data_IF_294930237920
#
_entry.id   IF_294930237920
#
_cell.length_a   1.000
_cell.length_b   1.000
_cell.length_c   1.000
_cell.angle_alpha   90.00
_cell.angle_beta   90.00
_cell.angle_gamma   90.00
#
_symmetry.space_group_name_H-M   'P 1'
#
loop_
_entity.id
_entity.type
_entity.pdbx_description
1 polymer ?
#
# COMPACT_ATOMS: atom_id res chain seq x y z
N UNK A 1 -31.44 -56.59 -26.12
CA UNK A 1 -30.86 -55.47 -26.39
C UNK A 1 -30.27 -55.39 -25.04
N UNK A 2 -28.90 -56.38 -24.78
CA UNK A 2 -27.92 -55.93 -23.57
C UNK A 2 -26.59 -56.34 -24.28
N UNK A 3 -26.33 -56.49 -25.69
CA UNK A 3 -24.81 -56.64 -26.05
C UNK A 3 -24.14 -55.53 -26.30
N UNK A 4 -24.27 -54.23 -26.57
CA UNK A 4 -24.33 -52.87 -26.97
C UNK A 4 -23.53 -52.31 -25.86
N UNK A 5 -23.91 -52.49 -24.45
CA UNK A 5 -23.47 -51.65 -23.21
C UNK A 5 -22.29 -51.89 -22.80
N UNK A 6 -21.27 -53.14 -23.30
CA UNK A 6 -19.99 -53.77 -23.17
C UNK A 6 -19.06 -53.31 -23.63
N UNK A 7 -19.19 -53.30 -25.06
CA UNK A 7 -18.44 -52.35 -25.85
C UNK A 7 -17.36 -50.65 -25.89
N UNK A 8 -18.52 -50.23 -24.79
CA UNK A 8 -18.45 -48.59 -24.26
C UNK A 8 -17.26 -48.24 -23.07
N UNK A 9 -17.35 -49.83 -22.34
CA UNK A 9 -16.68 -49.00 -21.47
C UNK A 9 -14.99 -49.71 -21.47
N UNK A 10 -14.79 -50.33 -22.73
CA UNK A 10 -13.38 -50.74 -23.22
C UNK A 10 -12.64 -49.69 -23.60
N UNK A 11 -12.93 -48.35 -24.43
CA UNK A 11 -12.20 -47.80 -24.54
C UNK A 11 -11.89 -46.38 -23.51
N UNK A 12 -12.60 -46.50 -22.28
CA UNK A 12 -12.37 -45.39 -21.41
C UNK A 12 -11.14 -45.61 -20.74
N UNK A 13 -10.35 -47.44 -20.47
CA UNK A 13 -9.55 -47.38 -19.48
C UNK A 13 -7.55 -47.10 -20.42
N UNK A 14 -7.81 -47.17 -21.77
CA UNK A 14 -7.01 -46.74 -23.30
C UNK A 14 -6.33 -45.57 -22.98
N UNK A 15 -7.06 -44.12 -21.98
CA UNK A 15 -6.36 -42.53 -21.88
C UNK A 15 -6.08 -42.50 -21.10
N UNK A 16 -4.88 -43.52 -20.21
CA UNK A 16 -4.52 -43.22 -18.78
C UNK A 16 -2.65 -43.16 -19.67
N UNK A 17 -2.51 -41.81 -20.20
CA UNK A 17 -1.31 -41.19 -20.16
C UNK A 17 -1.01 -40.97 -19.34
N UNK A 18 0.25 -41.43 -18.78
CA UNK A 18 1.48 -40.74 -17.70
C UNK A 18 1.45 -39.77 -18.12
N UNK A 19 0.99 -38.53 -17.42
CA UNK A 19 1.46 -37.18 -17.61
C UNK A 19 2.80 -36.76 -16.80
N UNK A 20 3.83 -36.74 -17.34
CA UNK A 20 5.24 -36.23 -17.22
C UNK A 20 5.00 -34.89 -15.98
N UNK A 21 5.11 -35.38 -14.37
CA UNK A 21 4.88 -34.15 -13.54
C UNK A 21 6.16 -33.09 -13.55
N UNK A 22 6.02 -32.27 -14.43
CA UNK A 22 7.00 -31.01 -14.92
C UNK A 22 6.87 -30.06 -13.93
N UNK A 23 8.00 -30.46 -12.66
CA UNK A 23 8.75 -29.68 -11.92
C UNK A 23 8.47 -28.01 -12.28
N UNK A 24 7.58 -27.28 -12.37
CA UNK A 24 7.76 -25.62 -12.87
C UNK A 24 8.91 -25.44 -11.12
N UNK A 25 10.11 -24.84 -12.01
CA UNK A 25 10.96 -24.49 -11.41
C UNK A 25 10.02 -22.74 -10.67
N UNK A 26 10.26 -22.63 -8.90
CA UNK A 26 9.42 -21.57 -8.41
C UNK A 26 10.43 -20.13 -9.18
N UNK A 27 10.17 -19.67 -9.45
CA UNK A 27 10.15 -18.56 -10.12
C UNK A 27 10.70 -17.60 -8.55
N UNK A 28 11.98 -16.68 -8.59
CA UNK A 28 12.49 -16.78 -6.89
C UNK A 28 11.56 -15.00 -6.98
N UNK A 29 11.49 -14.26 -5.39
CA UNK A 29 10.96 -13.08 -5.60
C UNK A 29 11.53 -12.01 -5.89
N UNK A 30 11.13 -11.05 -6.57
CA UNK A 30 11.92 -9.70 -7.10
C UNK A 30 12.93 -8.95 -5.63
N UNK A 31 13.01 -9.06 -4.68
CA UNK A 31 14.02 -8.97 -3.92
C UNK A 31 15.18 -9.51 -3.85
N UNK A 32 15.12 -10.48 -4.40
CA UNK A 32 16.85 -11.89 -4.52
C UNK A 32 17.77 -11.07 -5.30
N UNK A 33 18.49 -9.62 -5.50
CA UNK A 33 19.19 -8.97 -5.94
C UNK A 33 20.72 -9.63 -5.44
N UNK A 34 21.27 -9.83 -5.93
CA UNK A 34 22.66 -10.49 -6.31
C UNK A 34 23.64 -9.16 -5.29
N UNK A 35 24.56 -9.33 -3.96
CA UNK A 35 25.24 -8.48 -3.78
C UNK A 35 26.46 -8.42 -4.76
N UNK A 36 26.56 -7.22 -5.24
CA UNK A 36 27.70 -6.98 -6.10
C UNK A 36 29.11 -6.60 -5.12
N UNK A 37 30.41 -7.08 -5.08
CA UNK A 37 31.36 -6.84 -4.66
C UNK A 37 32.00 -5.32 -5.44
N UNK A 38 32.46 -3.90 -5.12
CA UNK A 38 32.79 -3.07 -5.81
C UNK A 38 34.28 -2.99 -6.41
N UNK A 39 34.31 -3.81 -7.59
CA UNK A 39 36.39 -3.82 -7.88
C UNK A 39 35.65 -4.08 -8.71
N UNK A 40 36.74 -3.51 -9.69
CA UNK A 40 36.76 -3.85 -11.73
C UNK A 40 36.35 -2.56 -12.47
N UNK A 41 37.79 -1.38 -13.10
CA UNK A 41 37.50 -1.08 -14.04
C UNK A 41 36.20 0.19 -14.91
N UNK A 42 36.24 1.22 -15.10
CA UNK A 42 37.17 1.92 -16.00
C UNK A 42 37.27 1.65 -16.74
N UNK A 43 36.22 2.00 -18.15
CA UNK A 43 36.48 2.56 -19.25
C UNK A 43 35.65 3.84 -20.09
N UNK A 44 36.22 4.84 -20.14
CA UNK A 44 35.43 6.14 -20.77
C UNK A 44 35.97 6.15 -22.22
N UNK A 45 34.50 6.23 -23.10
CA UNK A 45 34.75 6.47 -24.35
C UNK A 45 33.65 7.63 -24.42
N UNK A 46 34.52 8.45 -25.14
CA UNK A 46 34.45 9.92 -25.96
C UNK A 46 33.32 10.03 -26.94
N UNK A 47 32.46 10.65 -27.31
CA UNK A 47 31.70 10.69 -28.88
C UNK A 47 30.97 12.17 -28.81
N UNK A 48 32.03 12.52 -29.81
CA UNK A 48 31.74 14.04 -30.20
C UNK A 48 30.80 14.30 -31.51
N UNK A 49 29.98 15.64 -30.93
CA UNK A 49 29.71 16.28 -32.18
C UNK A 49 28.53 16.62 -32.20
N UNK A 50 27.80 17.52 -31.88
CA UNK A 50 26.20 18.25 -32.54
C UNK A 50 26.95 19.76 -32.06
N UNK A 51 26.26 20.57 -32.77
CA UNK A 51 26.59 22.39 -32.94
C UNK A 51 25.45 22.70 -33.68
N UNK A 52 24.73 23.20 -32.53
CA UNK A 52 23.62 24.31 -32.58
C UNK A 52 23.91 25.38 -32.32
N UNK A 53 23.91 26.57 -32.63
CA UNK A 53 23.41 28.10 -32.37
C UNK A 53 22.12 28.90 -31.23
N UNK A 54 22.80 29.03 -30.50
CA UNK A 54 21.87 29.97 -29.34
C UNK A 54 22.19 30.93 -29.71
N UNK A 55 21.40 31.94 -29.50
CA UNK A 55 21.67 33.27 -29.55
C UNK A 55 22.15 34.08 -28.03
N UNK A 56 23.39 34.91 -28.04
CA UNK A 56 23.48 35.79 -26.86
C UNK A 56 22.37 36.67 -26.29
N UNK A 57 22.44 36.53 -24.94
CA UNK A 57 21.44 37.80 -24.09
C UNK A 57 21.87 38.01 -23.10
N UNK A 58 23.13 38.86 -23.24
CA UNK A 58 22.88 40.23 -22.67
C UNK A 58 23.53 39.70 -20.99
N UNK A 59 24.91 39.92 -20.83
CA UNK A 59 25.81 39.96 -19.71
C UNK A 59 25.00 40.81 -18.77
N UNK A 60 24.74 40.27 -17.55
CA UNK A 60 23.86 40.53 -16.54
C UNK A 60 25.25 39.54 -14.99
N UNK A 61 26.14 40.19 -14.53
CA UNK A 61 27.14 39.66 -13.86
C UNK A 61 26.69 39.36 -12.51
N UNK A 62 26.76 38.14 -12.55
CA UNK A 62 26.87 37.71 -10.88
C UNK A 62 28.02 37.96 -10.55
N UNK A 63 28.27 39.08 -9.43
CA UNK A 63 29.12 39.07 -8.57
C UNK A 63 29.35 37.71 -8.08
N UNK A 64 30.42 36.91 -7.75
CA UNK A 64 30.91 35.61 -7.05
C UNK A 64 30.46 36.01 -5.81
N UNK A 65 30.37 36.81 -5.00
CA UNK A 65 30.81 37.54 -3.49
C UNK A 65 29.90 37.61 -2.76
N UNK A 66 28.44 37.13 -2.90
CA UNK A 66 27.30 36.59 -1.93
C UNK A 66 27.34 35.45 -1.57
N UNK A 67 28.24 34.71 -1.13
CA UNK A 67 28.35 33.65 -0.17
C UNK A 67 27.43 34.36 1.30
N UNK A 68 26.50 34.11 1.67
CA UNK A 68 25.46 34.11 2.43
C UNK A 68 26.70 33.72 3.83
N UNK A 69 27.25 34.78 4.88
CA UNK A 69 28.11 34.10 5.96
C UNK A 69 27.53 32.94 6.65
N UNK A 70 27.80 31.77 6.22
CA UNK A 70 28.16 30.35 6.86
C UNK A 70 27.62 30.63 8.28
N UNK A 71 26.47 30.55 8.77
CA UNK A 71 26.54 31.01 9.92
C UNK A 71 26.55 29.66 10.78
N UNK A 72 27.49 30.54 11.52
CA UNK A 72 28.60 29.77 12.79
C UNK A 72 28.21 28.20 12.30
N UNK A 73 29.06 27.40 11.32
CA UNK A 73 28.38 25.82 11.28
C UNK A 73 28.28 25.18 12.63
N UNK A 74 26.95 24.82 12.72
CA UNK A 74 26.70 24.36 14.33
C UNK A 74 27.49 22.77 14.00
N UNK A 75 28.41 22.75 15.28
CA UNK A 75 29.38 22.12 15.79
C UNK A 75 28.71 21.13 16.30
N UNK A 76 28.31 20.05 15.75
CA UNK A 76 27.31 19.30 16.88
C UNK A 76 28.42 18.24 16.84
N UNK A 77 28.91 17.97 18.46
CA UNK A 77 29.62 16.92 18.60
C UNK A 77 28.63 16.31 19.34
N UNK A 78 29.03 14.77 19.45
CA UNK A 78 27.90 13.94 20.12
C UNK A 78 28.59 14.00 21.47
N UNK A 79 27.55 13.74 22.54
CA UNK A 79 27.21 14.04 24.18
C UNK A 79 28.82 13.07 24.43
N UNK A 80 29.43 13.65 25.56
CA UNK A 80 30.17 12.24 26.06
C UNK A 80 29.49 11.58 27.37
N UNK A 81 29.64 10.32 26.88
CA UNK A 81 29.15 9.61 28.18
C UNK A 81 29.65 9.60 29.18
N UNK A 82 28.25 10.12 30.50
CA UNK A 82 28.44 10.17 31.61
C UNK A 82 29.67 9.10 32.04
N UNK A 83 30.23 10.31 33.04
CA UNK A 83 31.59 9.73 33.61
C UNK A 83 31.17 8.47 34.89
N UNK A 84 29.74 9.04 35.37
CA UNK A 84 28.96 7.73 36.15
C UNK A 84 28.76 7.04 35.99
N UNK A 85 28.39 5.31 36.00
CA UNK A 85 27.60 4.60 35.50
C UNK A 85 26.10 5.14 36.58
N UNK A 86 25.05 5.15 35.61
CA UNK A 86 24.02 5.79 35.77
C UNK A 86 23.01 4.26 35.95
N UNK A 87 23.26 4.21 37.12
CA UNK A 87 22.76 2.84 38.27
C UNK A 87 21.23 3.03 38.36
N UNK A 88 20.08 3.63 37.55
CA UNK A 88 19.16 3.67 36.67
C UNK A 88 18.80 2.23 36.75
N UNK A 89 17.56 2.11 37.52
CA UNK A 89 16.99 0.42 37.73
C UNK A 89 16.17 0.85 35.80
N UNK A 90 16.34 -0.49 34.92
CA UNK A 90 15.70 -0.09 33.88
C UNK A 90 13.97 0.52 34.15
N UNK A 91 13.95 1.53 33.01
CA UNK A 91 12.72 1.90 33.19
C UNK A 91 11.82 0.85 32.73
N UNK A 92 10.69 0.60 33.84
CA UNK A 92 9.83 -0.31 33.02
C UNK A 92 9.22 0.21 32.35
N UNK A 93 9.34 -0.46 30.72
CA UNK A 93 8.76 -0.05 29.25
C UNK A 93 7.78 -0.81 29.47
N UNK A 94 6.20 -0.40 29.46
CA UNK A 94 5.10 -1.07 29.43
C UNK A 94 4.69 -0.70 28.10
N UNK A 95 4.85 -1.82 27.10
CA UNK A 95 4.12 -1.26 25.64
C UNK A 95 2.90 -1.02 25.99
N UNK A 96 2.16 -0.05 25.55
CA UNK A 96 0.78 0.75 25.78
C UNK A 96 0.29 0.21 24.41
N UNK A 97 -0.54 -0.74 24.70
CA UNK A 97 -1.25 -1.47 23.28
C UNK A 97 -2.40 -0.39 22.86
N UNK A 98 -2.32 -0.17 21.51
CA UNK A 98 -3.20 0.90 21.12
C UNK A 98 -4.33 0.44 21.37
N UNK A 99 -5.49 1.53 21.78
CA UNK A 99 -6.62 1.26 22.20
C UNK A 99 -7.49 1.30 20.67
N UNK A 100 -8.30 -0.01 20.48
CA UNK A 100 -8.86 -0.54 19.13
C UNK A 100 -10.12 0.68 19.25
N UNK A 101 -10.40 2.08 18.39
CA UNK A 101 -11.62 2.74 18.26
C UNK A 101 -11.72 2.25 17.24
N UNK A 102 -13.47 2.15 16.96
CA UNK A 102 -14.07 1.85 16.30
C UNK A 102 -14.58 2.64 15.54
N UNK A 103 -13.66 3.32 14.50
CA UNK A 103 -13.55 3.86 13.71
C UNK A 103 -14.48 3.84 12.16
N UNK A 104 -14.68 2.75 11.94
CA UNK A 104 -15.11 2.24 11.28
C UNK A 104 -16.49 1.38 11.61
N UNK A 105 -17.95 1.35 11.38
CA UNK A 105 -18.61 0.47 11.17
C UNK A 105 -19.49 0.20 10.31
N UNK A 106 -20.05 -0.96 10.36
CA UNK A 106 -20.33 -1.85 9.18
C UNK A 106 -21.79 -2.27 9.64
N UNK A 107 -22.95 -2.22 8.39
CA UNK A 107 -24.22 -2.77 8.57
C UNK A 107 -24.30 -3.41 7.39
N UNK A 108 -24.61 -4.41 7.54
CA UNK A 108 -24.78 -5.72 6.67
C UNK A 108 -26.44 -5.73 5.99
N UNK A 109 -26.69 -5.45 5.40
CA UNK A 109 -28.35 -5.59 5.01
C UNK A 109 -28.16 -6.86 4.02
N UNK A 110 -29.50 -7.37 3.40
CA UNK A 110 -29.98 -8.61 2.64
C UNK A 110 -29.25 -8.26 0.98
N UNK A 111 -29.53 -7.13 0.93
CA UNK A 111 -28.57 -6.98 -0.81
C UNK A 111 -27.18 -5.85 -0.71
N UNK A 112 -27.36 -5.06 0.49
CA UNK A 112 -26.68 -3.76 0.61
C UNK A 112 -25.51 -4.08 1.50
N UNK A 113 -24.91 -3.38 1.28
CA UNK A 113 -23.53 -2.22 2.81
C UNK A 113 -23.73 -1.37 3.44
N UNK A 114 -23.87 -1.04 4.34
CA UNK A 114 -23.78 0.48 4.42
C UNK A 114 -22.12 0.65 5.83
N UNK A 115 -21.57 1.54 4.76
CA UNK A 115 -20.14 1.41 5.78
C UNK A 115 -20.48 2.59 6.52
N UNK A 116 -19.68 3.38 7.64
CA UNK A 116 -20.03 4.37 8.46
C UNK A 116 -18.53 4.70 8.82
N UNK A 117 -17.86 5.57 8.37
CA UNK A 117 -16.31 5.83 8.60
C UNK A 117 -16.19 6.96 9.10
N UNK A 118 -15.85 7.44 10.19
CA UNK A 118 -15.19 8.61 10.91
C UNK A 118 -14.10 9.28 10.03
N UNK A 119 -14.30 10.85 9.91
CA UNK A 119 -13.37 11.34 9.05
C UNK A 119 -12.09 11.56 10.07
N UNK A 120 -12.30 11.31 11.17
CA UNK A 120 -10.75 11.07 11.61
C UNK A 120 -10.37 9.68 12.19
N UNK A 121 -10.02 8.96 10.64
CA UNK A 121 -9.73 7.60 10.74
C UNK A 121 -8.34 6.99 11.00
N UNK A 122 -7.41 8.20 11.40
CA UNK A 122 -6.54 7.80 11.97
C UNK A 122 -5.94 8.35 13.50
N UNK A 123 -7.94 9.04 14.04
CA UNK A 123 -7.46 9.22 15.26
C UNK A 123 -5.96 10.25 16.01
N UNK A 124 -6.09 11.17 15.09
CA UNK A 124 -4.56 12.01 14.99
C UNK A 124 -5.59 13.51 14.98
N UNK A 125 -6.59 13.54 14.71
CA UNK A 125 -7.36 14.82 14.57
C UNK A 125 -7.86 15.57 13.61
N UNK A 126 -7.28 14.56 12.63
CA UNK A 126 -6.95 15.45 11.13
C UNK A 126 -8.10 14.47 10.26
N UNK A 127 -9.13 15.49 9.92
CA UNK A 127 -10.51 14.84 9.16
C UNK A 127 -9.92 14.95 7.55
N UNK A 128 -10.30 13.55 6.88
CA UNK A 128 -10.03 12.88 5.90
C UNK A 128 -11.18 13.98 4.70
N UNK A 129 -10.64 14.16 3.57
CA UNK A 129 -11.84 14.57 3.01
C UNK A 129 -12.55 13.23 2.39
N UNK A 130 -14.02 13.56 1.66
CA UNK A 130 -14.59 12.06 1.07
C UNK A 130 -13.40 11.57 -0.18
N UNK A 131 -13.08 12.56 -0.82
CA UNK A 131 -12.22 12.16 -1.93
C UNK A 131 -10.92 11.68 -1.83
N UNK A 132 -10.47 11.37 -0.60
CA UNK A 132 -9.62 10.30 -0.30
C UNK A 132 -9.60 9.02 0.11
N UNK A 133 -10.80 8.58 0.17
CA UNK A 133 -11.51 7.17 0.65
C UNK A 133 -12.43 7.07 -0.18
N UNK A 134 -12.38 5.11 -0.78
CA UNK A 134 -13.67 4.62 -1.44
C UNK A 134 -13.37 2.99 -0.79
N UNK A 135 -14.95 3.05 -1.06
CA UNK A 135 -15.30 2.14 -0.93
C UNK A 135 -14.91 1.21 -1.83
N UNK A 136 -14.22 0.40 -2.37
CA UNK A 136 -13.90 -0.82 -3.75
C UNK A 136 -13.81 -0.14 -4.59
N UNK A 137 -13.53 1.21 -4.45
CA UNK A 137 -13.00 2.13 -5.94
C UNK A 137 -14.56 3.01 -5.73
N UNK A 138 -15.63 2.93 -4.99
CA UNK A 138 -17.42 3.71 -4.75
C UNK A 138 -16.28 5.39 -4.31
N UNK A 139 -17.21 6.03 -4.71
CA UNK A 139 -17.06 7.25 -3.60
C UNK A 139 -18.24 6.99 -2.66
N UNK A 140 -18.18 8.27 -1.92
CA UNK A 140 -18.41 8.48 -0.34
C UNK A 140 -20.31 8.92 -0.99
N UNK A 141 -21.16 8.09 -0.42
CA UNK A 141 -22.55 8.28 -0.89
C UNK A 141 -23.32 9.75 -0.34
N UNK A 142 -23.09 9.63 1.24
CA UNK A 142 -23.31 10.75 1.93
C UNK A 142 -22.52 11.61 2.79
N UNK A 143 -22.26 12.47 3.86
CA UNK A 143 -21.09 13.17 4.64
C UNK A 143 -21.98 13.32 5.55
N UNK A 144 -21.85 12.90 6.74
CA UNK A 144 -22.97 13.57 8.13
C UNK A 144 -21.37 15.02 8.61
N UNK A 145 -22.08 16.08 8.61
CA UNK A 145 -21.23 17.14 9.11
C UNK A 145 -21.30 17.34 10.65
N UNK A 146 -22.41 16.62 11.08
CA UNK A 146 -22.51 16.83 12.24
C UNK A 146 -22.18 15.78 12.96
N UNK A 147 -22.02 14.95 12.77
CA UNK A 147 -21.08 13.51 13.43
C UNK A 147 -19.36 13.30 12.63
N UNK A 148 -19.30 14.31 11.84
CA UNK A 148 -17.81 14.17 11.39
C UNK A 148 -17.89 12.26 10.48
N UNK A 149 -18.86 12.06 10.07
CA UNK A 149 -18.84 10.91 9.58
C UNK A 149 -19.57 10.59 7.97
N UNK A 150 -18.44 9.58 7.30
CA UNK A 150 -18.72 9.39 6.02
C UNK A 150 -19.29 8.38 5.86
N UNK A 151 -20.34 8.17 4.51
CA UNK A 151 -20.90 6.67 5.08
C UNK A 151 -21.44 6.49 3.38
N UNK A 152 -21.21 5.34 3.07
CA UNK A 152 -20.63 4.56 1.59
C UNK A 152 -22.18 3.90 1.74
N UNK A 153 -23.09 3.91 0.94
CA UNK A 153 -24.14 2.68 0.51
C UNK A 153 -23.58 2.55 -0.75
N UNK A 154 -23.78 0.45 -0.98
CA UNK A 154 -23.57 -0.05 -1.91
C UNK A 154 -24.38 -1.45 -2.17
N UNK A 155 -24.28 -1.89 -3.31
CA UNK A 155 -24.85 -3.35 -3.35
C UNK A 155 -24.19 -4.38 -2.70
N UNK A 156 -23.81 -5.50 -2.41
CA UNK A 156 -23.45 -6.43 -2.01
C UNK A 156 -22.26 -6.44 -3.39
N UNK A 157 -22.79 -7.10 -4.29
CA UNK A 157 -21.98 -7.46 -5.25
C UNK A 157 -21.03 -6.51 -6.41
N UNK A 158 -21.71 -5.18 -6.11
CA UNK A 158 -21.02 -3.81 -6.48
C UNK A 158 -19.94 -3.27 -6.03
N UNK A 159 -19.27 -2.14 -6.41
CA UNK A 159 -18.26 -1.80 -5.91
C UNK A 159 -16.92 -2.37 -5.30
N UNK A 160 -16.68 -3.14 -6.65
CA UNK A 160 -15.42 -3.97 -6.26
C UNK A 160 -15.25 -5.10 -5.47
N UNK A 161 -16.53 -5.67 -4.65
CA UNK A 161 -17.14 -6.36 -4.08
C UNK A 161 -16.25 -7.92 -4.50
N UNK A 162 -15.88 -8.91 -3.25
CA UNK A 162 -15.73 -10.05 -3.67
C UNK A 162 -16.56 -11.13 -2.72
N UNK A 163 -17.36 -12.65 -3.38
CA UNK A 163 -18.22 -13.02 -3.09
C UNK A 163 -16.99 -14.43 -2.79
N UNK A 164 -17.01 -14.84 -1.42
CA UNK A 164 -16.40 -16.26 -1.22
C UNK A 164 -17.55 -17.46 -0.57
N UNK A 165 -17.47 -18.46 -0.65
CA UNK A 165 -18.37 -19.39 -0.52
C UNK A 165 -17.46 -19.99 0.58
N UNK A 166 -18.07 -20.42 1.85
CA UNK A 166 -17.29 -20.95 2.94
C UNK A 166 -18.67 -22.39 3.46
N UNK A 167 -17.76 -23.53 3.56
CA UNK A 167 -18.56 -24.58 4.39
C UNK A 167 -19.87 -24.05 5.14
N UNK A 168 -20.18 -23.00 5.82
CA UNK A 168 -20.93 -22.63 6.69
C UNK A 168 -21.93 -21.23 6.25
N UNK A 169 -21.81 -21.09 4.66
CA UNK A 169 -22.21 -19.64 4.09
C UNK A 169 -21.49 -19.11 2.80
N UNK A 170 -21.61 -18.05 2.95
CA UNK A 170 -20.90 -17.09 1.90
C UNK A 170 -20.34 -15.67 3.15
N UNK A 171 -19.61 -15.14 2.38
CA UNK A 171 -18.53 -13.83 2.85
C UNK A 171 -18.53 -12.71 1.55
N UNK A 172 -19.31 -11.61 1.76
CA UNK A 172 -18.79 -10.40 1.05
C UNK A 172 -17.92 -9.90 1.45
N UNK A 173 -16.58 -9.46 0.84
CA UNK A 173 -15.71 -8.69 1.21
C UNK A 173 -15.78 -7.28 0.29
N UNK A 174 -15.01 -6.39 0.77
CA UNK A 174 -14.91 -5.01 0.75
C UNK A 174 -13.49 -4.29 0.85
N UNK A 175 -13.12 -3.49 0.16
CA UNK A 175 -11.51 -2.98 0.43
C UNK A 175 -11.98 -1.56 0.96
N UNK A 176 -12.12 -0.74 2.27
CA UNK A 176 -12.01 0.44 2.46
C UNK A 176 -10.73 1.33 1.66
N UNK A 177 -10.70 2.24 1.53
CA UNK A 177 -9.05 2.34 0.42
C UNK A 177 -8.89 3.75 0.82
N UNK A 178 -8.11 3.92 1.49
CA UNK A 178 -7.96 5.62 2.13
C UNK A 178 -6.44 6.20 1.30
N UNK A 179 -6.68 7.07 0.29
CA UNK A 179 -5.58 7.67 -0.36
C UNK A 179 -5.31 8.60 -0.51
N UNK A 180 -4.35 9.77 0.45
CA UNK A 180 -4.47 10.84 0.83
C UNK A 180 -3.22 11.73 0.03
N UNK A 181 -4.24 13.04 -0.08
CA UNK A 181 -3.01 13.58 -1.51
C UNK A 181 -2.24 14.11 -1.13
N UNK A 182 -1.36 13.85 -1.84
CA UNK A 182 0.53 13.86 -1.49
C UNK A 182 0.63 15.66 -2.08
N UNK A 183 1.13 16.17 -0.81
CA UNK A 183 1.40 18.26 -1.24
C UNK A 183 2.24 17.76 -2.58
N UNK A 184 1.71 18.28 -3.65
CA UNK A 184 2.92 18.05 -4.88
C UNK A 184 3.99 19.27 -4.43
N UNK A 185 4.27 20.05 -3.44
CA UNK A 185 5.34 21.14 -2.92
C UNK A 185 6.55 20.26 -2.25
N UNK A 186 6.10 19.60 -1.43
CA UNK A 186 7.43 18.41 -1.13
C UNK A 186 8.08 17.15 -1.67
N UNK A 187 8.92 17.06 -1.68
CA UNK A 187 9.57 15.58 -2.08
C UNK A 187 9.60 14.67 -1.27
N UNK A 188 8.95 14.72 0.39
CA UNK A 188 8.81 14.36 1.25
C UNK A 188 7.24 13.61 1.18
N UNK A 189 6.86 12.10 1.13
CA UNK A 189 5.74 11.87 1.05
C UNK A 189 5.70 11.21 2.63
N UNK A 190 4.80 12.30 3.74
CA UNK A 190 4.58 11.90 4.84
C UNK A 190 2.83 11.15 5.04
N UNK A 191 2.26 10.79 4.06
CA UNK A 191 1.16 10.53 4.17
C UNK A 191 1.33 9.17 3.81
N UNK A 192 0.61 7.69 4.32
CA UNK A 192 0.87 6.17 3.71
C UNK A 192 -0.70 5.95 3.28
N UNK A 193 -0.71 5.71 2.00
CA UNK A 193 -2.19 5.14 1.83
C UNK A 193 -2.43 3.53 2.57
N UNK A 194 -3.44 3.50 2.84
CA UNK A 194 -4.18 2.19 3.96
C UNK A 194 -5.34 1.70 3.20
N UNK A 195 -5.37 0.20 3.22
CA UNK A 195 -6.60 -0.42 2.90
C UNK A 195 -7.21 -1.28 4.24
N UNK A 196 -8.72 -1.01 4.76
CA UNK A 196 -8.91 -1.43 5.60
C UNK A 196 -10.13 -2.83 4.79
N UNK A 197 -9.81 -4.19 5.45
CA UNK A 197 -10.80 -4.79 5.04
C UNK A 197 -12.69 -5.00 5.15
N UNK A 198 -13.39 -5.03 5.05
CA UNK A 198 -14.83 -4.86 5.39
C UNK A 198 -15.10 -5.94 4.98
N UNK A 199 -16.03 -6.68 5.96
CA UNK A 199 -16.50 -7.98 5.62
C UNK A 199 -17.94 -8.05 5.95
N UNK A 200 -18.83 -8.62 5.38
CA UNK A 200 -20.15 -9.31 5.59
C UNK A 200 -20.70 -10.56 5.27
N UNK A 201 -20.62 -11.33 6.55
CA UNK A 201 -20.87 -12.86 6.57
C UNK A 201 -22.31 -13.26 6.68
N UNK A 202 -22.60 -14.15 5.71
CA UNK A 202 -23.96 -15.25 5.50
C UNK A 202 -24.01 -16.23 5.95
N UNK A 203 -25.13 -16.95 6.60
CA UNK A 203 -25.18 -18.07 6.98
C UNK A 203 -26.12 -18.82 5.93
N UNK A 204 -25.96 -20.00 5.49
CA UNK A 204 -26.51 -20.61 4.16
C UNK A 204 -27.24 -22.12 5.65
#
# INVERSE_FOLDING_TARGET
MAFLQLLGLVLVLAFCGVGDAQRRGMRPPPWAGKMQNPEVAATRTRATSGKDHFPSLLDDGLDPKRIRPAGEQLKWKFPEPPADPVNRPPVQFKLQQPVVTNRVAVKCGESKVQVEVSQDLLGIGALISPDEITLGGCPVTEVDDHSQVLIFESELHECGSTLMLEDKGFVYAFKLIYNPKSMARSPITRSQSTAIAVECHYKS
#
